data_IF_364641183431
#
_entry.id   IF_364641183431
#
_cell.length_a   1.000
_cell.length_b   1.000
_cell.length_c   1.000
_cell.angle_alpha   90.00
_cell.angle_beta   90.00
_cell.angle_gamma   90.00
#
_symmetry.space_group_name_H-M   'P 1'
#
loop_
_entity.id
_entity.type
_entity.pdbx_description
1 polymer ?
#
# COMPACT_ATOMS: atom_id res chain seq x y z
N UNK A 1 9.84 41.60 -36.45
CA UNK A 1 9.79 40.83 -37.74
C UNK A 1 8.36 39.83 -37.62
N UNK A 2 7.67 39.95 -38.58
CA UNK A 2 6.25 39.57 -38.43
C UNK A 2 6.08 37.61 -38.96
N UNK A 3 5.22 37.09 -38.51
CA UNK A 3 4.82 35.45 -38.47
C UNK A 3 4.87 35.31 -40.32
N UNK A 4 4.67 34.04 -40.56
CA UNK A 4 3.32 33.46 -40.37
C UNK A 4 3.90 31.41 -40.19
N UNK A 5 3.07 31.30 -39.13
CA UNK A 5 1.31 31.01 -39.80
C UNK A 5 1.34 29.67 -40.44
N UNK A 6 1.11 28.24 -39.90
CA UNK A 6 -0.11 27.51 -40.21
C UNK A 6 -0.69 26.13 -39.56
N UNK A 7 -1.88 26.66 -40.12
CA UNK A 7 -3.08 25.85 -38.99
C UNK A 7 -2.75 24.46 -40.03
N UNK A 8 -2.99 23.09 -39.20
CA UNK A 8 -3.93 22.18 -39.80
C UNK A 8 -4.57 21.39 -38.97
N UNK A 9 -5.90 20.87 -39.31
CA UNK A 9 -7.62 21.05 -38.55
C UNK A 9 -7.39 18.99 -38.61
N UNK A 10 -8.22 19.01 -37.83
CA UNK A 10 -9.18 17.61 -37.84
C UNK A 10 -8.76 16.20 -37.64
N UNK A 11 -8.79 15.40 -36.85
CA UNK A 11 -9.77 14.33 -36.97
C UNK A 11 -10.65 13.77 -35.88
N UNK A 12 -12.01 14.00 -35.71
CA UNK A 12 -12.51 13.32 -34.78
C UNK A 12 -12.84 11.73 -35.34
N UNK A 13 -12.70 10.78 -33.94
CA UNK A 13 -12.84 9.24 -34.23
C UNK A 13 -13.81 8.79 -33.13
N UNK A 14 -15.06 8.79 -32.87
CA UNK A 14 -15.64 8.49 -32.04
C UNK A 14 -15.54 6.55 -32.77
N UNK A 15 -15.41 5.81 -31.50
CA UNK A 15 -15.52 4.08 -31.80
C UNK A 15 -16.82 3.58 -30.94
N UNK A 16 -17.94 3.08 -31.28
CA UNK A 16 -19.26 2.43 -30.84
C UNK A 16 -18.86 1.18 -29.30
N UNK A 17 -19.42 1.91 -28.44
CA UNK A 17 -19.97 0.21 -27.39
C UNK A 17 -20.84 -0.85 -28.15
N UNK A 18 -20.34 -2.27 -28.23
CA UNK A 18 -21.53 -2.91 -28.16
C UNK A 18 -21.68 -3.75 -27.19
N UNK A 19 -22.95 -3.22 -26.67
CA UNK A 19 -23.62 -3.91 -25.61
C UNK A 19 -24.00 -5.79 -25.74
N UNK A 20 -24.15 -7.06 -25.67
CA UNK A 20 -24.25 -7.81 -26.24
C UNK A 20 -25.44 -8.69 -24.88
N UNK A 21 -26.40 -8.42 -25.17
CA UNK A 21 -27.49 -9.00 -24.14
C UNK A 21 -28.08 -10.52 -25.52
N UNK A 22 -27.48 -11.54 -24.29
CA UNK A 22 -28.51 -12.81 -25.22
C UNK A 22 -29.60 -13.11 -24.01
N UNK A 23 -30.63 -13.22 -24.42
CA UNK A 23 -31.74 -13.86 -23.75
C UNK A 23 -32.55 -15.02 -24.99
N UNK A 24 -32.51 -16.27 -24.80
CA UNK A 24 -33.61 -17.36 -25.26
C UNK A 24 -33.30 -18.44 -24.55
N UNK A 25 -34.00 -19.27 -23.89
CA UNK A 25 -35.47 -18.92 -23.63
C UNK A 25 -35.81 -20.93 -24.02
N UNK A 26 -36.65 -20.94 -22.94
CA UNK A 26 -38.03 -22.15 -22.51
C UNK A 26 -37.54 -23.57 -22.70
N UNK A 27 -38.14 -23.86 -21.92
CA UNK A 27 -39.43 -25.56 -22.00
C UNK A 27 -38.42 -26.65 -21.02
N UNK A 28 -38.93 -27.24 -20.11
CA UNK A 28 -40.31 -27.48 -19.48
C UNK A 28 -40.26 -29.08 -19.18
N UNK A 29 -40.54 -29.47 -18.07
CA UNK A 29 -40.08 -30.64 -17.76
C UNK A 29 -40.68 -30.73 -16.18
N UNK A 30 -42.17 -31.44 -15.89
CA UNK A 30 -42.40 -31.89 -14.71
C UNK A 30 -42.76 -33.61 -14.77
N UNK A 31 -42.00 -34.11 -13.78
CA UNK A 31 -42.54 -35.62 -13.67
C UNK A 31 -41.41 -36.44 -13.07
N UNK A 32 -42.61 -36.32 -11.54
CA UNK A 32 -42.04 -37.30 -10.66
C UNK A 32 -40.94 -38.26 -10.39
N UNK A 33 -40.90 -38.35 -9.34
CA UNK A 33 -40.41 -39.80 -7.86
C UNK A 33 -39.28 -40.53 -8.03
N UNK A 34 -38.56 -40.20 -6.94
CA UNK A 34 -38.48 -41.29 -6.17
C UNK A 34 -36.70 -42.41 -7.05
N UNK A 35 -35.98 -42.54 -6.54
CA UNK A 35 -35.00 -43.53 -6.06
C UNK A 35 -33.78 -42.64 -5.07
N UNK A 36 -33.37 -43.14 -4.00
CA UNK A 36 -32.37 -42.83 -3.34
C UNK A 36 -31.04 -44.02 -3.67
N UNK A 37 -30.07 -43.29 -3.76
CA UNK A 37 -28.93 -43.84 -2.78
C UNK A 37 -28.61 -43.02 -1.68
N UNK A 38 -28.07 -43.94 -0.58
CA UNK A 38 -27.19 -44.06 0.52
C UNK A 38 -26.16 -42.68 0.42
N UNK A 39 -25.90 -42.37 0.92
CA UNK A 39 -25.09 -41.23 1.30
C UNK A 39 -23.73 -41.42 2.17
N UNK A 40 -22.53 -41.79 2.50
CA UNK A 40 -21.66 -41.77 3.87
C UNK A 40 -22.24 -40.99 4.84
N UNK A 41 -21.70 -41.06 5.90
CA UNK A 41 -21.78 -39.82 6.80
C UNK A 41 -20.61 -38.78 6.73
N UNK A 42 -21.23 -37.56 6.37
CA UNK A 42 -19.81 -36.66 5.91
C UNK A 42 -19.40 -36.06 7.29
N UNK A 43 -18.03 -36.44 7.65
CA UNK A 43 -17.24 -35.98 8.91
C UNK A 43 -16.94 -34.54 8.46
N UNK A 44 -17.72 -34.43 9.57
CA UNK A 44 -17.61 -32.91 10.11
C UNK A 44 -16.75 -32.12 10.38
N UNK A 45 -15.89 -31.58 9.47
CA UNK A 45 -14.53 -30.98 9.18
C UNK A 45 -14.60 -29.48 10.37
N UNK A 46 -14.16 -29.95 12.00
CA UNK A 46 -14.11 -28.52 12.23
C UNK A 46 -13.28 -27.43 12.00
N UNK A 47 -13.89 -26.76 11.10
CA UNK A 47 -12.91 -25.31 11.15
C UNK A 47 -12.54 -24.97 12.55
N UNK A 48 -11.13 -25.08 12.15
CA UNK A 48 -10.19 -24.36 13.19
C UNK A 48 -10.36 -23.16 12.62
N UNK A 49 -10.92 -22.57 13.77
CA UNK A 49 -11.20 -20.66 13.31
C UNK A 49 -9.45 -20.53 13.88
N UNK A 50 -8.14 -19.85 13.40
CA UNK A 50 -7.03 -18.87 13.50
C UNK A 50 -7.74 -18.07 15.04
N UNK A 51 -6.96 -18.00 15.36
CA UNK A 51 -6.84 -17.03 16.76
C UNK A 51 -6.63 -15.47 15.95
N UNK A 52 -8.28 -14.74 15.94
CA UNK A 52 -7.55 -13.32 15.12
C UNK A 52 -6.19 -12.98 16.81
N UNK A 53 -5.25 -12.24 15.89
CA UNK A 53 -4.40 -11.38 16.28
C UNK A 53 -4.50 -10.70 17.38
N UNK A 54 -4.53 -10.69 18.50
CA UNK A 54 -4.65 -9.53 19.74
C UNK A 54 -4.15 -8.53 19.08
N UNK A 55 -5.15 -7.66 19.49
CA UNK A 55 -5.04 -5.79 19.20
C UNK A 55 -3.46 -5.39 19.75
N UNK A 56 -2.21 -4.91 19.08
CA UNK A 56 -1.25 -4.99 19.22
C UNK A 56 -1.57 -3.45 20.11
N UNK A 57 -1.24 -3.19 21.59
CA UNK A 57 -1.10 -2.24 22.52
C UNK A 57 0.23 -1.51 22.25
N UNK A 58 -0.58 0.04 22.18
CA UNK A 58 0.36 1.11 21.79
C UNK A 58 1.72 0.83 22.21
N UNK A 59 3.07 1.00 21.88
CA UNK A 59 3.76 1.13 22.49
C UNK A 59 4.99 2.03 21.86
N UNK A 60 5.62 2.61 22.59
CA UNK A 60 6.83 3.75 22.55
C UNK A 60 7.95 2.87 21.69
N UNK A 61 8.94 2.84 20.55
CA UNK A 61 10.21 2.82 19.38
C UNK A 61 10.78 3.82 19.21
N UNK A 62 11.66 3.94 19.20
CA UNK A 62 12.56 4.62 18.49
C UNK A 62 12.49 4.82 16.71
N UNK A 63 12.38 5.78 16.13
CA UNK A 63 12.10 5.93 14.80
C UNK A 63 12.76 5.21 13.92
N UNK A 64 14.33 4.39 13.84
CA UNK A 64 15.04 3.99 13.38
C UNK A 64 14.69 2.30 13.19
N UNK A 65 14.55 1.99 14.91
CA UNK A 65 13.87 0.40 14.57
C UNK A 65 12.39 0.42 14.25
N UNK A 66 11.67 1.02 13.11
CA UNK A 66 10.48 1.02 12.54
C UNK A 66 10.54 -0.23 11.79
N UNK A 67 9.80 -0.78 11.76
CA UNK A 67 9.32 -1.95 11.02
C UNK A 67 8.59 -1.90 9.65
N UNK A 68 8.58 -2.55 8.84
CA UNK A 68 7.39 -2.56 7.52
C UNK A 68 5.98 -3.45 8.08
N UNK A 69 5.22 -2.55 8.04
CA UNK A 69 3.76 -2.98 8.45
C UNK A 69 3.55 -1.91 9.96
N UNK A 70 4.22 -1.56 10.50
CA UNK A 70 4.25 -0.66 12.08
C UNK A 70 3.56 0.68 11.50
N UNK A 71 2.31 1.03 12.08
CA UNK A 71 1.14 1.78 12.64
C UNK A 71 1.37 3.09 13.16
N UNK A 72 1.72 4.10 12.79
CA UNK A 72 2.15 5.71 13.83
C UNK A 72 1.45 6.31 14.28
N UNK A 73 1.04 6.45 15.89
CA UNK A 73 -0.17 7.16 15.95
C UNK A 73 0.39 9.21 15.34
N UNK A 74 1.75 8.94 15.08
CA UNK A 74 2.27 10.32 15.23
C UNK A 74 3.61 10.29 14.80
N UNK A 75 4.70 11.22 13.82
CA UNK A 75 5.60 11.13 13.33
C UNK A 75 6.22 12.26 14.16
N UNK A 76 7.27 12.15 13.70
CA UNK A 76 8.58 12.39 14.61
C UNK A 76 8.82 13.70 14.15
N UNK A 77 9.07 15.14 14.92
CA UNK A 77 8.89 16.22 14.21
C UNK A 77 9.84 16.41 13.00
N UNK A 78 9.65 17.55 12.28
CA UNK A 78 10.40 17.77 11.45
C UNK A 78 12.30 17.95 11.68
N UNK A 79 12.19 18.29 12.66
CA UNK A 79 13.53 19.21 13.26
C UNK A 79 13.89 17.81 14.01
N UNK A 80 13.21 16.90 14.20
CA UNK A 80 14.30 15.54 14.98
C UNK A 80 14.65 15.75 16.18
N UNK A 81 14.04 16.72 16.87
CA UNK A 81 13.99 16.60 18.32
C UNK A 81 13.42 15.66 19.16
N UNK A 82 12.91 15.04 18.52
CA UNK A 82 12.23 13.27 19.11
C UNK A 82 12.93 12.55 18.66
N UNK A 83 13.31 11.68 18.95
CA UNK A 83 13.72 10.23 18.11
C UNK A 83 12.87 8.97 18.69
N UNK A 84 11.63 9.23 19.55
CA UNK A 84 10.82 8.35 19.58
C UNK A 84 9.51 8.66 18.85
N UNK A 85 8.32 7.17 18.71
CA UNK A 85 7.66 7.35 17.94
C UNK A 85 6.84 6.33 19.07
N UNK A 86 5.30 6.66 18.52
CA UNK A 86 4.15 5.69 19.14
C UNK A 86 3.87 5.16 18.06
N UNK A 87 3.86 3.50 18.04
CA UNK A 87 3.64 2.38 17.27
C UNK A 87 2.00 2.22 17.72
N UNK A 88 1.05 2.19 17.20
CA UNK A 88 -0.30 1.77 17.57
C UNK A 88 -0.83 0.40 16.37
N UNK A 89 -1.80 -0.31 16.60
CA UNK A 89 -2.80 -1.29 16.03
C UNK A 89 -3.07 -0.42 14.76
N UNK A 90 -2.94 -0.62 13.67
CA UNK A 90 -3.76 -0.58 12.44
C UNK A 90 -5.29 -0.19 12.28
N UNK A 91 -5.35 -1.24 13.41
CA UNK A 91 -7.14 -0.66 13.24
C UNK A 91 -7.68 0.52 13.80
N UNK A 92 -6.79 0.68 14.64
CA UNK A 92 -6.73 2.30 15.81
C UNK A 92 -6.53 3.40 14.81
N UNK A 93 -6.99 4.18 14.58
CA UNK A 93 -7.20 5.96 13.96
C UNK A 93 -5.16 6.20 14.02
N UNK A 94 -4.83 6.27 12.97
CA UNK A 94 -3.06 6.55 13.24
C UNK A 94 -2.41 7.78 12.01
N UNK A 95 -1.54 8.14 12.14
CA UNK A 95 -1.14 9.12 11.33
C UNK A 95 -0.20 8.20 9.94
N UNK A 96 0.19 7.58 10.22
CA UNK A 96 1.51 6.84 8.86
C UNK A 96 1.25 5.16 9.13
N UNK A 97 1.82 4.41 8.01
CA UNK A 97 2.43 3.20 8.25
C UNK A 97 3.72 3.19 7.47
N UNK A 98 4.42 2.17 7.78
CA UNK A 98 5.94 2.27 7.36
C UNK A 98 5.15 1.13 5.87
N UNK A 99 6.21 1.21 5.40
CA UNK A 99 5.19 0.39 4.20
C UNK A 99 6.57 -0.43 3.35
N UNK A 100 8.08 0.24 3.62
CA UNK A 100 9.69 0.15 3.17
C UNK A 100 10.80 0.60 3.87
N UNK A 101 11.55 -0.61 4.17
CA UNK A 101 12.56 0.01 4.61
C UNK A 101 13.62 -0.41 3.74
N UNK A 102 14.64 0.47 3.07
CA UNK A 102 15.97 0.07 2.40
C UNK A 102 17.58 1.13 2.61
N UNK A 103 18.30 0.04 2.41
CA UNK A 103 19.59 0.49 2.19
C UNK A 103 20.05 1.04 1.06
N UNK A 104 20.24 2.30 1.80
CA UNK A 104 20.70 3.39 0.85
C UNK A 104 22.01 4.04 0.93
N UNK A 105 23.12 4.38 0.12
CA UNK A 105 24.07 4.80 0.11
C UNK A 105 24.71 6.19 0.59
N UNK A 106 25.61 6.59 1.34
CA UNK A 106 25.47 8.19 2.12
C UNK A 106 26.49 8.65 0.93
N UNK A 107 26.23 8.97 -0.21
CA UNK A 107 26.41 9.87 -1.81
C UNK A 107 25.55 11.27 -1.51
N UNK A 108 26.01 12.35 -1.83
CA UNK A 108 25.66 13.92 -1.75
C UNK A 108 23.55 13.44 -2.46
N UNK A 109 23.64 12.44 -3.05
CA UNK A 109 22.27 12.44 -3.52
C UNK A 109 21.38 11.37 -2.36
N UNK A 110 21.65 11.01 -1.26
CA UNK A 110 21.02 10.46 -0.43
C UNK A 110 19.39 10.51 -0.43
N UNK A 111 18.78 12.40 -0.56
CA UNK A 111 17.40 12.58 -0.74
C UNK A 111 16.95 12.09 -2.40
N UNK A 112 17.51 12.10 -2.91
CA UNK A 112 17.10 11.44 -4.24
C UNK A 112 17.29 9.89 -4.25
N UNK A 113 18.16 9.10 -3.31
CA UNK A 113 17.69 7.64 -3.45
C UNK A 113 16.67 7.55 -2.21
N UNK A 114 16.66 8.06 -1.39
CA UNK A 114 15.17 7.79 -0.61
C UNK A 114 13.80 8.17 -1.41
N UNK A 115 13.72 9.35 -2.33
CA UNK A 115 12.65 9.61 -3.20
C UNK A 115 12.39 8.31 -4.46
N UNK A 116 13.59 7.46 -4.90
CA UNK A 116 13.26 6.95 -5.89
C UNK A 116 13.21 5.69 -5.07
N UNK A 117 13.60 4.96 -4.03
CA UNK A 117 13.32 3.63 -3.38
C UNK A 117 12.01 3.84 -2.78
N UNK A 118 11.32 4.88 -1.62
CA UNK A 118 10.28 5.21 -1.68
C UNK A 118 9.09 5.15 -2.91
N UNK A 119 9.42 5.69 -4.01
CA UNK A 119 8.23 5.73 -4.74
C UNK A 119 8.79 4.18 -5.39
N UNK A 120 9.32 3.61 -5.67
CA UNK A 120 9.24 2.21 -6.23
C UNK A 120 8.56 1.06 -5.23
N UNK A 121 9.08 1.26 -4.14
CA UNK A 121 8.61 0.22 -2.76
C UNK A 121 6.73 0.71 -2.81
N UNK A 122 6.23 1.44 -2.97
CA UNK A 122 4.60 2.15 -2.78
C UNK A 122 3.73 1.40 -3.38
N UNK A 123 3.62 0.95 -4.63
CA UNK A 123 2.74 -0.05 -5.34
C UNK A 123 2.95 -1.61 -5.18
N UNK A 124 3.93 -2.05 -4.70
CA UNK A 124 3.95 -3.28 -4.42
C UNK A 124 3.89 -3.74 -2.67
N UNK A 125 3.60 -2.57 -1.96
CA UNK A 125 3.08 -2.56 -1.12
C UNK A 125 1.68 -2.40 -0.49
N UNK A 126 0.64 -1.54 -1.42
CA UNK A 126 -0.29 -0.81 -1.58
C UNK A 126 -1.40 -1.22 -2.58
N UNK A 127 -0.92 -1.85 -3.50
CA UNK A 127 -1.04 -2.56 -4.62
C UNK A 127 -1.75 -1.10 -5.46
N UNK A 128 -1.17 0.15 -5.27
CA UNK A 128 -1.98 1.35 -6.33
C UNK A 128 -0.36 2.30 -6.74
N UNK A 129 -0.46 2.76 -7.21
CA UNK A 129 0.56 4.11 -7.89
C UNK A 129 0.07 5.22 -6.85
N UNK A 130 1.21 5.89 -6.57
CA UNK A 130 1.16 7.04 -5.44
C UNK A 130 -0.04 8.39 -6.39
N UNK A 131 0.20 8.70 -7.72
CA UNK A 131 -0.81 9.34 -8.09
C UNK A 131 -2.08 9.11 -8.00
N UNK A 132 -2.57 7.82 -7.57
CA UNK A 132 -3.76 7.83 -7.82
C UNK A 132 -4.53 6.81 -6.48
N UNK A 133 -3.41 6.81 -5.96
CA UNK A 133 -3.64 6.75 -4.48
C UNK A 133 -4.42 7.69 -3.84
N UNK A 134 -4.88 7.52 -2.53
CA UNK A 134 -5.65 8.62 -1.12
C UNK A 134 -4.36 8.84 -0.50
N UNK A 135 -3.23 8.30 -0.67
CA UNK A 135 -1.94 8.71 -0.29
C UNK A 135 -0.83 9.71 -0.92
N UNK A 136 -0.09 10.17 0.28
CA UNK A 136 0.71 10.86 0.34
C UNK A 136 2.53 9.76 0.71
N UNK A 137 3.48 10.22 0.16
CA UNK A 137 5.21 9.69 0.80
C UNK A 137 5.58 10.64 1.39
N UNK A 138 6.18 10.06 2.89
CA UNK A 138 7.28 10.78 3.65
C UNK A 138 8.02 9.30 3.41
N UNK A 139 9.51 10.01 4.21
CA UNK A 139 10.65 9.10 4.70
C UNK A 139 11.32 9.70 6.09
N UNK A 140 11.76 9.09 6.49
CA UNK A 140 13.21 9.38 7.98
C UNK A 140 14.27 8.40 6.95
N UNK A 141 15.44 9.29 7.20
CA UNK A 141 16.87 8.76 6.96
C UNK A 141 17.70 8.57 8.24
N UNK A 142 17.53 6.91 8.35
CA UNK A 142 18.95 6.68 9.78
C UNK A 142 19.89 6.82 8.67
N UNK A 143 20.75 8.19 9.54
CA UNK A 143 21.87 8.48 8.35
C UNK A 143 22.81 7.50 8.93
N UNK A 144 23.66 6.75 9.05
CA UNK A 144 24.97 6.49 9.60
C UNK A 144 26.13 6.51 8.17
N UNK A 145 27.38 7.61 8.70
CA UNK A 145 27.47 8.31 8.80
C UNK A 145 29.11 8.21 8.08
N UNK A 146 29.21 6.36 8.13
CA UNK A 146 30.31 5.95 7.91
C UNK A 146 31.19 6.07 6.51
N UNK A 147 32.36 6.85 6.75
CA UNK A 147 33.22 7.18 5.53
C UNK A 147 34.33 6.66 5.55
N UNK A 148 34.57 5.49 6.19
CA UNK A 148 35.66 4.77 5.79
C UNK A 148 35.15 3.75 4.43
N UNK A 149 34.29 3.78 3.65
CA UNK A 149 34.30 3.17 2.73
C UNK A 149 33.90 1.80 2.83
N UNK A 150 33.92 0.85 4.34
CA UNK A 150 33.81 -0.34 4.48
C UNK A 150 32.24 -0.71 3.98
N UNK A 151 31.14 0.24 4.19
CA UNK A 151 29.91 -0.25 4.03
C UNK A 151 29.62 0.71 2.87
N UNK A 152 28.88 0.06 1.89
CA UNK A 152 28.71 1.27 0.67
C UNK A 152 27.16 1.59 0.77
N UNK A 153 26.16 1.15 1.45
CA UNK A 153 25.10 2.07 1.79
C UNK A 153 24.67 1.45 3.68
N UNK A 154 25.73 2.70 4.48
CA UNK A 154 25.61 2.47 5.82
C UNK A 154 24.12 2.89 6.40
N UNK A 155 23.41 4.07 5.20
CA UNK A 155 21.88 4.57 5.68
C UNK A 155 21.15 3.57 5.34
N UNK A 156 19.49 3.54 6.26
CA UNK A 156 18.45 3.07 5.86
C UNK A 156 17.23 4.28 5.73
N UNK A 157 16.87 4.08 4.58
CA UNK A 157 15.61 4.99 4.54
C UNK A 157 14.90 4.07 4.58
N UNK A 158 13.84 4.93 5.57
CA UNK A 158 12.20 4.18 6.01
C UNK A 158 10.83 5.08 5.28
N UNK A 159 10.36 4.65 4.63
CA UNK A 159 9.62 5.20 3.90
C UNK A 159 7.90 5.00 4.57
N UNK A 160 7.23 5.95 4.48
CA UNK A 160 5.91 5.98 5.48
C UNK A 160 4.67 6.89 4.72
N UNK A 161 3.94 5.84 4.39
CA UNK A 161 2.14 6.49 3.74
C UNK A 161 1.78 7.08 4.26
N UNK A 162 1.18 8.48 4.45
CA UNK A 162 0.34 8.63 4.80
C UNK A 162 -1.32 9.56 4.20
N UNK A 163 -2.27 9.90 4.96
CA UNK A 163 -3.47 10.66 3.99
C UNK A 163 -3.35 11.91 3.43
N UNK A 164 -3.11 12.17 1.88
CA UNK A 164 -2.67 12.76 1.15
C UNK A 164 -3.72 13.65 1.58
N UNK A 165 -4.73 13.90 2.01
CA UNK A 165 -5.81 14.92 2.76
C UNK A 165 -5.57 15.57 4.57
N UNK A 166 -4.36 14.55 4.79
CA UNK A 166 -3.90 15.05 6.53
C UNK A 166 -4.95 14.41 7.59
N UNK A 167 -5.82 13.82 7.04
CA UNK A 167 -6.63 12.94 8.07
C UNK A 167 -5.80 11.99 8.47
N UNK A 168 -6.38 10.95 9.56
CA UNK A 168 -5.93 9.69 10.10
C UNK A 168 -6.47 8.43 9.01
N UNK A 169 -5.40 7.33 9.34
CA UNK A 169 -6.06 6.30 8.58
C UNK A 169 -6.80 5.47 9.60
N UNK A 170 -7.17 4.38 9.17
CA UNK A 170 -8.45 3.57 10.13
C UNK A 170 -7.89 2.27 8.72
N UNK A 171 -6.84 1.09 9.62
CA UNK A 171 -6.79 -0.10 8.62
C UNK A 171 -5.85 0.19 8.47
N UNK A 172 -4.88 -1.11 7.85
CA UNK A 172 -3.58 -0.90 6.75
C UNK A 172 -3.73 -0.38 4.97
N UNK A 173 -2.79 0.17 5.17
CA UNK A 173 -2.80 0.20 3.05
C UNK A 173 -1.92 -1.08 2.62
N UNK A 174 -1.85 -1.73 3.55
CA UNK A 174 -0.74 -3.24 2.77
C UNK A 174 -2.11 -4.39 1.93
N UNK A 175 -1.66 -4.44 0.88
CA UNK A 175 -2.65 -5.62 0.18
C UNK A 175 -2.21 -6.49 -0.28
#
# INVERSE_FOLDING_TARGET
>A
MRLPGRHVLYALSAVTMLAACSSNGARGGIASTNMNPTNPPATAETATVSPTPAPQSARTETWINLQVGDCLADLPPADLSRITVTIVDCATAHSAEVYLRAPVAVDAAVVSMANRDCAAGFAPYTGQSVDTSPYSVAYLIDSHQDRTGADLTPSTVICLLQPANGQLLTGSARR
#
